data_IF_588102739189
#
_entry.id   IF_588102739189
#
_cell.length_a   1.000
_cell.length_b   1.000
_cell.length_c   1.000
_cell.angle_alpha   90.00
_cell.angle_beta   90.00
_cell.angle_gamma   90.00
#
_symmetry.space_group_name_H-M   'P 1'
#
loop_
_entity.id
_entity.type
_entity.pdbx_description
1 polymer ?
#
# COMPACT_ATOMS: atom_id res chain seq x y z
N UNK A 1 -6.30 -1.69 21.45
CA UNK A 1 -6.23 -3.09 21.52
C UNK A 1 -5.14 -3.63 21.03
N UNK A 2 -4.90 -5.01 21.69
CA UNK A 2 -3.52 -5.73 21.18
C UNK A 2 -4.21 -6.04 19.69
N UNK A 3 -2.78 -6.70 19.12
CA UNK A 3 -2.75 -6.95 17.48
C UNK A 3 -3.08 -5.91 16.66
N UNK A 4 -3.13 -4.29 17.00
CA UNK A 4 -3.63 -3.10 16.09
C UNK A 4 -2.22 -2.78 15.20
N UNK A 5 -1.45 -3.02 15.52
CA UNK A 5 0.23 -3.54 14.46
C UNK A 5 -0.19 -4.48 13.05
N UNK A 6 -1.06 -5.38 13.45
CA UNK A 6 -0.97 -5.43 12.41
C UNK A 6 -1.62 -5.48 11.24
N UNK A 7 -2.51 -4.55 11.50
CA UNK A 7 -3.55 -3.62 10.06
C UNK A 7 -1.70 -1.99 10.19
N UNK A 8 -1.88 -1.57 11.48
CA UNK A 8 -1.09 -0.34 11.10
C UNK A 8 0.28 -0.28 10.71
N UNK A 9 1.22 -1.70 10.92
CA UNK A 9 2.40 -1.86 9.95
C UNK A 9 1.68 -1.89 9.11
N UNK A 10 2.79 -1.57 7.56
CA UNK A 10 2.37 -1.46 6.04
C UNK A 10 3.40 -3.28 6.04
N UNK A 11 3.85 -3.59 6.59
CA UNK A 11 4.82 -4.85 6.33
C UNK A 11 3.90 -6.13 6.27
N UNK A 12 3.27 -6.42 8.21
CA UNK A 12 2.03 -6.89 8.73
C UNK A 12 1.09 -6.70 7.97
N UNK A 13 0.61 -5.75 7.29
CA UNK A 13 -0.51 -5.33 6.54
C UNK A 13 -0.52 -6.07 5.43
N UNK A 14 0.39 -6.23 5.11
CA UNK A 14 0.47 -6.74 3.37
C UNK A 14 0.50 -8.21 3.44
N UNK A 15 1.64 -8.97 4.39
CA UNK A 15 1.40 -10.15 4.63
C UNK A 15 -0.06 -10.85 4.90
N UNK A 16 -0.78 -10.39 5.53
CA UNK A 16 -1.75 -10.59 5.73
C UNK A 16 -2.81 -10.44 4.39
N UNK A 17 -2.55 -9.25 3.89
CA UNK A 17 -3.42 -9.03 2.33
C UNK A 17 -3.14 -10.28 0.95
N UNK A 18 -1.49 -10.59 1.13
CA UNK A 18 -1.50 -11.44 0.29
C UNK A 18 -2.12 -12.65 0.56
N UNK A 19 -1.69 -13.25 1.98
CA UNK A 19 -2.32 -14.17 2.26
C UNK A 19 -3.42 -14.09 1.90
N UNK A 20 -4.76 -13.36 2.64
CA UNK A 20 -6.14 -13.35 1.98
C UNK A 20 -6.44 -13.44 0.13
N UNK A 21 -5.32 -12.51 -0.57
CA UNK A 21 -5.45 -12.04 -1.56
C UNK A 21 -5.21 -13.42 -3.08
N UNK A 22 -4.50 -14.71 -1.83
CA UNK A 22 -4.65 -15.49 -2.79
C UNK A 22 -6.00 -16.98 -2.21
N UNK A 23 -6.40 -16.89 -1.19
CA UNK A 23 -7.85 -17.36 -0.98
C UNK A 23 -8.71 -16.81 -1.87
N UNK A 24 -8.37 -15.80 -1.68
CA UNK A 24 -10.12 -15.34 -2.29
C UNK A 24 -9.71 -13.53 -3.45
N UNK A 25 -9.46 -14.37 -4.65
CA UNK A 25 -8.94 -13.48 -5.26
C UNK A 25 -10.11 -12.26 -5.17
N UNK A 26 -11.28 -12.14 -5.91
CA UNK A 26 -12.24 -11.52 -6.29
C UNK A 26 -12.20 -10.50 -5.66
N UNK A 27 -12.52 -11.04 -3.99
CA UNK A 27 -12.83 -10.27 -2.76
C UNK A 27 -11.46 -8.88 -2.02
N UNK A 28 -10.35 -9.53 -2.81
CA UNK A 28 -9.06 -8.71 -2.09
C UNK A 28 -8.48 -8.24 -3.74
N UNK A 29 -8.86 -8.17 -4.72
CA UNK A 29 -8.56 -7.56 -5.69
C UNK A 29 -8.11 -6.03 -5.87
N UNK A 30 -8.83 -5.67 -4.67
CA UNK A 30 -8.61 -3.88 -4.63
C UNK A 30 -6.64 -3.62 -4.17
N UNK A 31 -6.11 -4.43 -4.02
CA UNK A 31 -4.91 -3.74 -3.68
C UNK A 31 -3.51 -4.04 -5.20
N UNK A 32 -3.21 -2.81 -4.96
CA UNK A 32 -2.14 -2.77 -6.28
C UNK A 32 -1.09 -3.81 -5.95
N UNK A 33 -0.29 -4.48 -7.21
CA UNK A 33 0.76 -5.43 -7.23
C UNK A 33 1.62 -4.67 -5.89
N UNK A 34 2.13 -5.84 -5.30
CA UNK A 34 2.53 -5.11 -3.75
C UNK A 34 3.93 -6.55 -3.81
N UNK A 35 4.80 -6.32 -3.13
CA UNK A 35 6.06 -7.13 -2.77
C UNK A 35 6.85 -5.98 -1.66
N UNK A 36 6.89 -6.94 -0.66
CA UNK A 36 7.94 -6.88 0.62
C UNK A 36 8.93 -7.30 0.36
N UNK A 37 9.99 -6.35 0.09
CA UNK A 37 11.60 -6.42 0.10
C UNK A 37 12.22 -6.63 1.15
N UNK A 38 13.54 -7.52 1.55
CA UNK A 38 14.01 -8.64 0.68
C UNK A 38 13.31 -9.97 0.65
N UNK A 39 12.19 -10.15 1.31
CA UNK A 39 11.74 -11.14 1.11
C UNK A 39 11.31 -11.58 0.06
N UNK A 40 10.59 -11.01 -0.61
CA UNK A 40 9.94 -10.90 -1.78
C UNK A 40 10.73 -10.62 -3.52
N UNK A 41 12.17 -10.31 -2.96
CA UNK A 41 12.86 -9.59 -4.48
C UNK A 41 12.83 -10.41 -5.29
N UNK A 42 13.18 -12.31 -5.59
CA UNK A 42 12.69 -13.52 -6.50
C UNK A 42 11.76 -12.64 -7.34
N UNK A 43 10.75 -12.93 -6.45
CA UNK A 43 9.05 -12.67 -6.99
C UNK A 43 9.17 -11.08 -8.23
N UNK A 44 9.76 -10.46 -7.52
CA UNK A 44 9.36 -8.87 -7.63
C UNK A 44 10.19 -8.91 -8.85
N UNK A 45 11.89 -9.20 -8.85
CA UNK A 45 12.69 -9.50 -10.35
C UNK A 45 12.06 -10.15 -11.19
N UNK A 46 11.31 -11.29 -11.16
CA UNK A 46 10.45 -12.28 -12.76
C UNK A 46 9.02 -11.16 -12.65
N UNK A 47 8.74 -10.57 -11.70
CA UNK A 47 7.85 -9.60 -12.30
C UNK A 47 8.63 -8.04 -13.41
N UNK A 48 9.41 -7.72 -12.64
CA UNK A 48 10.10 -6.42 -13.27
C UNK A 48 10.94 -7.13 -14.73
N UNK A 49 11.30 -7.65 -14.98
CA UNK A 49 11.91 -8.03 -16.23
C UNK A 49 11.04 -8.62 -16.96
N UNK A 50 9.68 -8.90 -16.95
CA UNK A 50 8.31 -8.97 -17.93
C UNK A 50 7.77 -7.74 -17.87
N UNK A 51 7.73 -7.33 -17.02
CA UNK A 51 6.56 -6.02 -17.00
C UNK A 51 6.62 -4.43 -16.00
N UNK A 52 8.09 -4.62 -16.05
CA UNK A 52 8.72 -3.49 -14.67
C UNK A 52 9.07 -2.16 -15.91
N UNK A 53 9.57 -2.43 -16.68
CA UNK A 53 10.02 -0.91 -17.92
C UNK A 53 8.78 -0.27 -17.85
N UNK A 54 9.54 1.19 -17.59
CA UNK A 54 8.30 2.31 -17.76
C UNK A 54 7.37 2.27 -16.78
N UNK A 55 6.92 1.32 -15.97
CA UNK A 55 6.08 1.72 -14.89
C UNK A 55 6.57 2.10 -13.51
N UNK A 56 5.77 2.68 -12.90
CA UNK A 56 5.68 3.66 -12.02
C UNK A 56 5.88 2.76 -10.66
N UNK A 57 6.45 2.61 -9.88
CA UNK A 57 6.57 2.05 -8.14
C UNK A 57 6.77 3.13 -7.46
N UNK A 58 5.75 2.72 -5.99
CA UNK A 58 6.13 3.47 -4.97
C UNK A 58 6.62 3.10 -3.86
N UNK A 59 7.85 3.24 -3.49
CA UNK A 59 8.45 2.73 -1.79
C UNK A 59 8.50 3.27 -0.97
N UNK A 60 8.00 2.76 -0.02
CA UNK A 60 7.26 2.36 1.66
C UNK A 60 8.22 2.44 2.31
N UNK A 61 8.78 3.16 3.30
CA UNK A 61 9.37 2.25 4.33
C UNK A 61 8.69 1.51 5.32
N UNK A 62 8.83 0.50 6.17
CA UNK A 62 8.04 -0.28 7.28
C UNK A 62 7.50 0.65 8.03
N UNK A 63 8.06 1.90 8.90
CA UNK A 63 7.78 2.03 10.03
C UNK A 63 8.06 4.04 9.97
N UNK A 64 8.18 4.67 8.80
CA UNK A 64 7.85 6.03 8.57
C UNK A 64 6.23 6.55 8.31
N UNK A 65 6.03 7.35 9.50
CA UNK A 65 5.23 8.26 9.34
C UNK A 65 5.47 9.57 8.42
N UNK A 66 4.19 10.07 8.00
CA UNK A 66 4.38 11.97 7.87
C UNK A 66 4.76 11.39 6.03
N UNK A 67 5.07 10.48 5.40
CA UNK A 67 5.35 10.25 4.06
C UNK A 67 7.49 10.32 3.82
N UNK A 68 7.80 10.11 5.29
CA UNK A 68 9.14 10.39 5.00
C UNK A 68 9.82 8.69 4.32
N UNK A 69 10.45 9.01 3.42
CA UNK A 69 11.63 7.94 2.98
C UNK A 69 10.46 7.93 1.35
N UNK A 70 9.45 7.92 1.48
CA UNK A 70 8.22 7.40 0.46
C UNK A 70 8.84 8.00 -0.52
N UNK A 71 9.19 7.02 -1.88
CA UNK A 71 9.82 7.86 -3.69
C UNK A 71 8.95 6.85 -4.57
N UNK A 72 8.69 7.74 -5.33
CA UNK A 72 8.29 7.50 -7.02
C UNK A 72 9.54 6.80 -7.14
N UNK A 73 9.94 5.52 -8.15
CA UNK A 73 10.87 4.81 -9.08
C UNK A 73 10.43 4.05 -10.11
N UNK A 74 11.04 4.71 -11.35
CA UNK A 74 10.68 3.79 -12.31
C UNK A 74 12.04 2.97 -13.07
N UNK A 75 13.10 3.02 -12.09
CA UNK A 75 14.13 2.54 -13.00
C UNK A 75 14.95 1.03 -11.49
N UNK A 76 15.57 0.05 -12.19
CA UNK A 76 15.97 -1.03 -11.44
C UNK A 76 16.70 -0.79 -10.62
N UNK A 77 17.68 0.28 -10.46
CA UNK A 77 19.18 0.85 -9.74
C UNK A 77 18.62 2.00 -8.95
N UNK A 78 17.32 2.13 -8.46
CA UNK A 78 16.57 2.96 -7.48
C UNK A 78 16.00 1.89 -6.53
N UNK A 79 16.11 0.74 -6.92
CA UNK A 79 15.27 -0.67 -5.83
C UNK A 79 16.28 -0.87 -4.71
N UNK A 80 16.37 -0.71 -3.56
CA UNK A 80 16.78 -0.67 -2.47
C UNK A 80 16.80 -2.48 -2.17
N UNK A 81 17.57 -3.36 -2.36
CA UNK A 81 18.16 -4.30 -2.40
C UNK A 81 18.08 -5.41 -1.22
N UNK A 82 18.36 -4.33 -0.12
CA UNK A 82 18.75 -4.64 1.20
C UNK A 82 18.00 -4.22 2.34
N UNK A 83 17.45 -3.50 1.60
CA UNK A 83 16.57 -3.11 3.28
C UNK A 83 15.27 -3.86 2.60
N UNK A 84 14.44 -3.22 4.45
CA UNK A 84 13.25 -3.92 4.41
C UNK A 84 12.40 -2.68 3.85
N UNK A 85 11.17 -2.79 3.42
CA UNK A 85 10.68 -1.89 2.39
C UNK A 85 9.51 -2.52 1.99
N UNK A 86 7.79 -1.62 1.46
CA UNK A 86 7.02 -2.21 0.81
C UNK A 86 7.47 -1.59 -0.54
N UNK A 87 8.02 -2.32 -1.96
CA UNK A 87 7.29 -1.66 -3.09
C UNK A 87 5.76 -2.41 -3.61
N UNK A 88 5.14 -1.30 -4.26
CA UNK A 88 3.71 -1.17 -4.62
C UNK A 88 4.01 -0.77 -6.33
N UNK A 89 3.23 -1.17 -7.20
CA UNK A 89 2.67 -0.65 -8.10
C UNK A 89 2.07 0.77 -7.95
N UNK A 90 2.67 1.92 -8.70
CA UNK A 90 2.13 3.28 -8.27
C UNK A 90 0.73 3.58 -9.11
N UNK A 91 -0.12 3.79 -8.46
CA UNK A 91 -1.71 4.23 -9.30
C UNK A 91 -1.21 5.67 -10.18
N UNK A 92 -1.05 5.65 -11.30
CA UNK A 92 -0.38 6.58 -12.31
C UNK A 92 -1.20 7.70 -13.08
N UNK A 93 -2.90 6.68 -13.05
CA UNK A 93 -4.00 7.73 -13.53
C UNK A 93 -5.10 7.47 -12.24
N UNK A 94 -4.81 8.14 -11.35
CA UNK A 94 -5.72 8.70 -10.07
C UNK A 94 -7.11 9.10 -10.37
N UNK A 95 -8.04 9.01 -10.04
CA UNK A 95 -9.14 9.82 -9.99
C UNK A 95 -8.61 11.38 -9.80
N UNK A 96 -8.79 12.87 -10.07
CA UNK A 96 -8.79 14.10 -10.34
C UNK A 96 -9.43 14.76 -9.91
N UNK A 97 -9.84 15.56 -9.22
CA UNK A 97 -10.70 16.55 -9.13
C UNK A 97 -9.92 17.87 -9.18
N UNK A 98 -10.59 18.62 -10.09
CA UNK A 98 -10.03 20.04 -10.50
C UNK A 98 -8.43 19.90 -11.22
N UNK A 99 -8.23 18.84 -11.77
CA UNK A 99 -7.20 18.32 -11.84
C UNK A 99 -6.23 18.30 -11.00
N UNK A 100 -6.52 18.24 -9.61
CA UNK A 100 -5.67 17.40 -8.24
C UNK A 100 -6.04 16.29 -8.30
N UNK A 101 -4.76 15.28 -7.22
CA UNK A 101 -4.51 13.61 -6.99
C UNK A 101 -5.02 14.38 -5.21
N UNK A 102 -6.15 13.31 -5.04
CA UNK A 102 -6.74 13.33 -3.21
C UNK A 102 -6.21 11.74 -2.99
N UNK A 103 -6.09 12.06 -1.58
CA UNK A 103 -6.86 10.70 -1.27
C UNK A 103 -7.91 10.89 -0.15
N UNK A 104 -8.37 10.10 0.32
CA UNK A 104 -9.35 9.78 1.30
C UNK A 104 -8.95 9.08 2.45
N UNK A 105 -9.26 10.11 3.93
CA UNK A 105 -9.05 9.60 5.14
C UNK A 105 -10.61 8.98 5.73
N UNK A 106 -11.05 7.59 5.51
CA UNK A 106 -12.12 7.07 6.27
C UNK A 106 -11.71 6.55 7.70
N UNK A 107 -12.92 7.17 8.91
CA UNK A 107 -12.65 6.93 10.26
C UNK A 107 -13.48 5.74 10.34
N UNK A 108 -12.87 4.21 10.82
CA UNK A 108 -13.69 3.65 11.51
C UNK A 108 -13.40 3.20 12.97
N UNK A 109 -14.40 2.60 13.60
CA UNK A 109 -14.37 2.64 14.36
C UNK A 109 -14.70 0.76 15.32
N UNK A 110 -13.87 0.20 15.58
CA UNK A 110 -13.65 -0.81 16.25
C UNK A 110 -14.26 -1.01 17.49
N UNK A 111 -15.35 -1.74 18.17
CA UNK A 111 -16.00 -1.71 19.62
C UNK A 111 -15.53 -2.94 20.35
N UNK A 112 -16.00 -4.20 19.17
CA UNK A 112 -15.67 -5.27 19.97
C UNK A 112 -15.16 -6.36 18.63
N UNK A 113 -14.11 -7.21 19.03
CA UNK A 113 -14.02 -8.14 18.36
C UNK A 113 -14.83 -9.71 18.45
N UNK A 114 -15.13 -9.45 19.33
CA UNK A 114 -16.04 -11.04 20.07
C UNK A 114 -17.25 -10.61 20.82
N UNK A 115 -18.30 -10.72 19.90
CA UNK A 115 -18.76 -10.75 18.22
C UNK A 115 -17.84 -9.46 18.36
N UNK A 116 -17.90 -9.66 16.81
CA UNK A 116 -17.29 -8.50 16.06
C UNK A 116 -18.46 -7.31 15.40
N UNK A 117 -17.93 -5.83 15.80
CA UNK A 117 -18.48 -4.90 15.93
C UNK A 117 -18.07 -3.88 15.15
N UNK A 118 -17.94 -3.72 13.96
CA UNK A 118 -17.24 -2.51 13.48
C UNK A 118 -18.33 -1.50 12.70
N UNK A 119 -17.96 -0.22 12.80
CA UNK A 119 -18.77 1.21 12.31
C UNK A 119 -17.94 2.33 11.53
N UNK A 120 -18.13 2.47 10.28
CA UNK A 120 -17.84 3.32 9.62
C UNK A 120 -18.31 4.44 9.93
N UNK A 121 -17.89 5.94 10.44
CA UNK A 121 -18.04 7.51 10.61
C UNK A 121 -18.72 7.69 9.36
N UNK A 122 -19.53 8.64 9.45
CA UNK A 122 -20.34 8.92 8.28
C UNK A 122 -19.34 10.11 7.63
N UNK A 123 -18.99 10.87 8.15
CA UNK A 123 -17.64 12.10 7.67
C UNK A 123 -16.43 11.30 7.79
N UNK A 124 -15.64 12.00 6.71
CA UNK A 124 -13.88 11.66 6.15
C UNK A 124 -13.56 13.26 6.17
N UNK A 125 -12.33 12.83 5.89
CA UNK A 125 -11.18 14.11 4.76
C UNK A 125 -11.22 13.26 3.38
N UNK A 126 -10.97 14.73 2.87
CA UNK A 126 -10.26 14.55 1.28
C UNK A 126 -9.06 15.42 1.84
N UNK A 127 -7.92 14.73 1.32
CA UNK A 127 -6.70 15.34 1.16
C UNK A 127 -6.17 15.39 -0.08
N UNK A 128 -5.92 16.90 0.06
CA UNK A 128 -5.24 17.29 -2.09
C UNK A 128 -3.53 17.22 -1.79
N UNK A 129 -3.55 16.79 -3.00
CA UNK A 129 -2.20 17.29 -3.40
C UNK A 129 -1.95 19.02 -3.61
N UNK A 130 -0.67 19.00 -2.69
CA UNK A 130 -0.70 20.76 -2.96
C UNK A 130 0.11 21.36 -4.17
N UNK A 131 -0.09 20.48 -5.17
CA UNK A 131 0.40 20.82 -5.92
C UNK A 131 -0.16 20.00 -7.65
N UNK A 132 -0.23 20.38 -8.59
CA UNK A 132 -0.79 19.55 -9.75
C UNK A 132 0.50 18.77 -10.34
#
# INVERSE_FOLDING_TARGET
>A
MPGSQNIGNKDLLWAHLSEMSRKFVEEYSFMPKTYALPREMQRFEGMWNRHGMGVAWIIKPPSAGRGQGIKIVNQWWEIPKWHSVIIQRYISRPKLINGLKFDLRIYVLLTSINPMRIYVYKEGLVRFASVR
#
